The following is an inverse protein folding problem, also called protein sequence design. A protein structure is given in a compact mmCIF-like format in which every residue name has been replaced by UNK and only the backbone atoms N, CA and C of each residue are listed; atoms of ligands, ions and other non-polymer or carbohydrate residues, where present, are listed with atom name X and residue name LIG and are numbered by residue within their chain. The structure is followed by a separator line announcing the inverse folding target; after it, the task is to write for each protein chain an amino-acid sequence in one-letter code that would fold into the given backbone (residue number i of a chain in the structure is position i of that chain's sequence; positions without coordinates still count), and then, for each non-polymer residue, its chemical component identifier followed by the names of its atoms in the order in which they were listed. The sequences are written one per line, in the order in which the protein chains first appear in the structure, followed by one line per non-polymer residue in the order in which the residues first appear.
data_IF_463775604962
#
_entry.id   IF_463775604962
#
_cell.length_a   1.000
_cell.length_b   1.000
_cell.length_c   1.000
_cell.angle_alpha   90.00
_cell.angle_beta   90.00
_cell.angle_gamma   90.00
#
_symmetry.space_group_name_H-M   'P 1'
#
loop_
_entity.id
_entity.type
_entity.pdbx_description
1 polymer ?
#
# COMPACT_ATOMS: atom_id res chain seq x y z
N UNK A 1 12.36 16.29 -3.34
CA UNK A 1 13.38 15.98 -4.38
C UNK A 1 12.79 15.61 -5.41
N UNK A 2 11.85 14.81 -5.94
CA UNK A 2 11.60 14.30 -7.26
C UNK A 2 10.78 15.66 -8.21
N UNK A 3 9.78 16.74 -7.44
CA UNK A 3 9.27 17.61 -8.06
C UNK A 3 10.63 18.82 -8.17
N UNK A 4 11.55 18.86 -7.12
CA UNK A 4 12.46 19.77 -7.25
C UNK A 4 13.47 19.26 -9.08
N UNK A 5 13.61 18.04 -8.97
CA UNK A 5 13.86 17.45 -10.33
C UNK A 5 13.61 18.23 -11.49
N UNK A 6 12.31 18.29 -11.32
CA UNK A 6 11.22 17.90 -12.73
C UNK A 6 11.38 19.71 -12.98
N UNK A 7 11.26 20.57 -11.75
CA UNK A 7 11.15 22.27 -11.59
C UNK A 7 12.18 22.69 -12.46
N UNK A 8 13.31 22.17 -11.75
CA UNK A 8 15.04 22.90 -11.68
C UNK A 8 16.30 22.43 -12.65
N UNK A 9 15.51 20.88 -12.96
CA UNK A 9 16.71 20.41 -14.16
C UNK A 9 15.98 19.73 -15.45
N UNK A 10 14.82 19.46 -15.76
CA UNK A 10 14.22 19.62 -16.57
C UNK A 10 13.28 20.74 -17.15
N UNK A 11 13.06 21.52 -16.76
CA UNK A 11 12.40 22.82 -17.02
C UNK A 11 10.88 22.42 -17.26
N UNK A 12 10.12 21.91 -16.12
CA UNK A 12 8.63 21.59 -16.04
C UNK A 12 8.11 22.67 -15.38
N UNK A 13 6.73 23.07 -16.36
CA UNK A 13 5.73 24.01 -15.53
C UNK A 13 5.59 23.02 -13.92
N UNK A 14 5.44 23.95 -13.18
CA UNK A 14 4.92 23.42 -11.99
C UNK A 14 3.33 22.45 -11.74
N UNK A 15 2.84 22.29 -12.84
CA UNK A 15 1.73 22.28 -13.62
C UNK A 15 1.51 20.89 -14.19
N UNK A 16 2.71 20.63 -14.50
CA UNK A 16 3.68 19.42 -15.26
C UNK A 16 4.17 18.68 -13.86
N UNK A 17 4.90 19.36 -13.63
CA UNK A 17 5.94 18.73 -12.56
C UNK A 17 5.43 17.64 -11.21
N UNK A 18 4.23 18.19 -10.40
CA UNK A 18 3.80 17.32 -9.39
C UNK A 18 2.77 15.72 -10.65
N UNK A 19 2.49 15.95 -11.60
CA UNK A 19 2.17 14.64 -12.23
C UNK A 19 3.31 14.23 -12.76
N UNK A 20 4.53 14.51 -13.11
CA UNK A 20 5.47 13.98 -13.53
C UNK A 20 6.18 12.94 -12.39
N UNK A 21 6.09 13.59 -11.14
CA UNK A 21 6.17 13.02 -9.68
C UNK A 21 5.34 11.89 -9.27
N UNK A 22 4.05 11.82 -9.79
CA UNK A 22 3.14 10.48 -9.30
C UNK A 22 3.82 8.90 -10.61
N UNK A 23 4.29 9.54 -11.64
CA UNK A 23 4.73 8.41 -12.30
C UNK A 23 5.81 7.42 -12.10
N UNK A 24 6.96 8.68 -11.50
CA UNK A 24 7.80 7.60 -10.97
C UNK A 24 7.63 6.22 -9.94
N UNK A 25 7.20 6.52 -9.03
CA UNK A 25 6.44 5.79 -7.80
C UNK A 25 6.04 5.11 -8.40
N UNK A 26 4.82 5.01 -9.61
CA UNK A 26 3.60 4.30 -9.97
C UNK A 26 4.65 3.09 -11.19
N UNK A 27 5.60 4.00 -12.05
CA UNK A 27 6.25 2.84 -13.04
C UNK A 27 6.91 1.87 -11.79
N UNK A 28 8.09 2.37 -10.72
CA UNK A 28 8.48 1.64 -9.62
C UNK A 28 7.59 0.41 -9.18
N UNK A 29 6.32 0.42 -8.65
CA UNK A 29 5.38 0.22 -8.40
C UNK A 29 5.16 -1.61 -9.41
N UNK A 30 4.66 -0.89 -10.46
CA UNK A 30 4.58 -2.14 -11.42
C UNK A 30 5.74 -2.92 -11.67
N UNK A 31 6.79 -2.21 -11.68
CA UNK A 31 8.48 -3.04 -11.96
C UNK A 31 8.03 -3.98 -10.94
N UNK A 32 8.57 -3.54 -10.34
CA UNK A 32 8.33 -4.37 -8.52
C UNK A 32 7.15 -5.68 -8.41
N UNK A 33 5.86 -5.35 -9.05
CA UNK A 33 4.35 -5.95 -9.24
C UNK A 33 4.80 -6.80 -10.22
N UNK A 34 5.79 -6.68 -11.29
CA UNK A 34 6.04 -7.64 -12.83
C UNK A 34 7.11 -9.03 -11.89
N UNK A 35 8.18 -7.86 -11.42
CA UNK A 35 8.86 -9.00 -10.57
C UNK A 35 8.53 -10.03 -9.74
N UNK A 36 7.62 -9.65 -8.81
CA UNK A 36 7.24 -10.74 -8.22
C UNK A 36 6.39 -11.64 -8.45
N UNK A 37 5.66 -11.10 -9.66
CA UNK A 37 4.82 -12.57 -10.17
C UNK A 37 5.58 -13.08 -11.59
N UNK A 38 6.99 -13.04 -11.48
CA UNK A 38 7.83 -14.12 -12.25
C UNK A 38 8.97 -14.60 -11.22
N UNK A 39 9.28 -13.88 -10.39
CA UNK A 39 10.09 -14.67 -9.61
C UNK A 39 9.79 -15.11 -7.67
N UNK A 40 8.50 -14.64 -7.56
CA UNK A 40 7.79 -14.67 -5.90
C UNK A 40 7.57 -16.30 -5.87
N UNK A 41 8.03 -16.83 -4.64
CA UNK A 41 7.48 -18.21 -4.55
C UNK A 41 6.29 -18.27 -3.12
N UNK A 42 5.10 -19.07 -3.55
CA UNK A 42 3.72 -18.23 -3.09
C UNK A 42 3.82 -19.22 -1.65
N UNK A 43 4.97 -20.30 -1.24
CA UNK A 43 5.02 -20.99 0.13
C UNK A 43 6.59 -21.69 -0.16
N UNK A 44 7.04 -21.43 1.15
CA UNK A 44 8.49 -21.98 1.44
C UNK A 44 8.87 -23.94 0.83
N UNK A 45 7.31 -24.20 0.63
CA UNK A 45 7.25 -25.52 -0.05
C UNK A 45 6.77 -25.77 -1.59
N UNK A 46 6.85 -24.42 -2.59
CA UNK A 46 6.48 -24.15 -3.66
C UNK A 46 5.39 -23.30 -4.01
N UNK A 47 5.08 -23.39 -5.26
CA UNK A 47 3.93 -22.19 -5.66
C UNK A 47 2.86 -23.47 -5.29
N UNK A 48 1.98 -22.43 -5.20
CA UNK A 48 0.05 -23.07 -4.89
C UNK A 48 -0.71 -24.05 -5.85
N UNK A 49 -0.15 -23.73 -7.09
CA UNK A 49 -0.88 -24.43 -8.22
C UNK A 49 -0.01 -25.91 -7.99
N UNK A 50 1.30 -26.44 -7.26
CA UNK A 50 1.80 -27.11 -8.06
C UNK A 50 1.33 -28.24 -6.56
N UNK A 51 1.31 -27.37 -4.96
CA UNK A 51 0.93 -28.49 -3.90
C UNK A 51 -0.61 -28.52 -4.55
N UNK A 52 -1.69 -27.83 -5.22
CA UNK A 52 -2.96 -28.34 -5.29
C UNK A 52 -3.13 -29.70 -6.17
N UNK A 53 -2.13 -29.79 -7.30
CA UNK A 53 -2.11 -30.89 -8.47
C UNK A 53 -1.85 -31.87 -7.72
N UNK A 54 -1.26 -31.68 -6.59
CA UNK A 54 -0.31 -33.23 -5.80
C UNK A 54 -0.66 -33.43 -5.18
N UNK A 55 -2.60 -33.23 -4.72
CA UNK A 55 -3.59 -33.43 -3.72
C UNK A 55 -2.84 -33.18 -2.23
N UNK A 56 -1.69 -32.65 -2.06
CA UNK A 56 -1.03 -32.47 -0.22
C UNK A 56 -1.82 -31.46 0.59
N UNK A 57 -2.91 -30.73 -0.18
CA UNK A 57 -3.76 -29.54 0.25
C UNK A 57 -4.67 -29.77 0.00
N UNK A 58 -5.60 -29.91 1.39
CA UNK A 58 -7.12 -29.64 1.44
C UNK A 58 -7.65 -28.49 1.25
N UNK A 59 -8.71 -28.52 0.02
CA UNK A 59 -9.33 -27.31 -0.74
C UNK A 59 -10.21 -26.76 0.37
N UNK A 60 -9.73 -25.76 0.73
CA UNK A 60 -10.86 -25.11 2.48
C UNK A 60 -11.98 -24.27 1.72
N UNK A 61 -13.56 -24.78 2.17
CA UNK A 61 -14.17 -23.89 1.61
C UNK A 61 -14.36 -22.78 1.81
N UNK A 62 -14.21 -21.76 1.04
CA UNK A 62 -14.07 -20.42 1.58
C UNK A 62 -14.82 -19.40 2.13
N UNK A 63 -16.18 -19.81 1.79
CA UNK A 63 -17.14 -19.07 2.80
C UNK A 63 -17.35 -19.94 4.26
N UNK A 64 -16.74 -21.36 4.48
CA UNK A 64 -17.00 -22.00 5.51
C UNK A 64 -15.84 -21.54 6.36
N UNK A 65 -14.81 -20.71 6.07
CA UNK A 65 -13.49 -20.05 6.70
C UNK A 65 -13.92 -18.96 7.04
N UNK A 66 -14.78 -18.14 5.78
CA UNK A 66 -15.33 -16.98 5.99
C UNK A 66 -16.06 -16.08 6.98
N UNK A 67 -17.03 -17.68 7.33
CA UNK A 67 -18.36 -17.92 8.38
C UNK A 67 -17.83 -17.68 9.98
N UNK A 68 -16.31 -18.90 10.10
CA UNK A 68 -15.87 -18.97 11.34
C UNK A 68 -15.16 -18.10 11.55
N UNK A 69 -14.70 -17.03 10.56
CA UNK A 69 -14.10 -15.88 10.97
C UNK A 69 -14.83 -14.72 11.41
N UNK A 70 -16.07 -14.40 11.11
CA UNK A 70 -17.48 -13.61 11.68
C UNK A 70 -17.87 -14.16 12.15
N UNK A 71 -17.93 -15.27 12.73
CA UNK A 71 -18.96 -15.63 14.05
C UNK A 71 -17.50 -15.57 15.23
N UNK A 72 -15.93 -15.20 15.24
CA UNK A 72 -15.23 -15.00 16.28
C UNK A 72 -15.35 -13.77 16.60
N UNK A 73 -15.23 -13.73 18.08
CA UNK A 73 -15.18 -12.30 18.51
C UNK A 73 -13.51 -12.02 19.01
N UNK A 74 -12.88 -12.58 18.57
CA UNK A 74 -11.41 -11.95 18.69
C UNK A 74 -10.99 -11.43 17.22
N UNK A 75 -11.77 -11.55 16.24
CA UNK A 75 -11.60 -10.52 14.66
C UNK A 75 -12.05 -9.91 14.86
N UNK A 76 -13.41 -9.55 15.65
CA UNK A 76 -13.78 -8.17 15.79
C UNK A 76 -13.17 -7.47 16.88
N UNK A 77 -12.63 -7.75 17.92
CA UNK A 77 -11.55 -6.77 18.53
C UNK A 77 -9.87 -6.47 17.96
N UNK A 78 -10.06 -7.09 16.92
CA UNK A 78 -8.74 -7.16 16.11
C UNK A 78 -8.85 -5.96 15.19
N UNK A 79 -10.02 -6.10 14.23
CA UNK A 79 -10.78 -5.25 13.14
C UNK A 79 -10.88 -3.99 13.89
N UNK A 80 -11.33 -3.71 15.01
CA UNK A 80 -11.41 -2.40 15.87
C UNK A 80 -10.73 -1.74 15.69
N UNK A 81 -9.43 -2.59 16.78
CA UNK A 81 -8.63 -1.95 17.27
C UNK A 81 -7.73 -1.10 16.30
N UNK A 82 -7.31 -2.18 15.39
CA UNK A 82 -6.56 -1.78 14.10
C UNK A 82 -7.03 -0.87 12.85
N UNK A 83 -8.56 -0.76 12.89
CA UNK A 83 -9.20 0.23 12.41
C UNK A 83 -8.83 1.72 13.00
N UNK A 84 -9.15 1.32 14.18
CA UNK A 84 -9.04 2.56 15.23
C UNK A 84 -7.68 3.47 14.81
N UNK A 85 -6.24 2.32 15.42
CA UNK A 85 -5.19 2.84 15.05
C UNK A 85 -4.82 3.43 13.53
N UNK A 86 -5.29 2.71 12.62
CA UNK A 86 -5.39 3.24 10.82
C UNK A 86 -6.34 4.43 10.30
N UNK A 87 -7.13 4.54 11.69
CA UNK A 87 -8.26 5.50 11.13
C UNK A 87 -7.44 7.30 11.94
N UNK A 88 -6.84 7.08 12.98
CA UNK A 88 -6.03 7.66 13.54
C UNK A 88 -5.00 7.99 12.90
N UNK A 89 -3.86 7.54 12.00
CA UNK A 89 -3.11 7.39 11.44
C UNK A 89 -3.70 8.60 9.95
N UNK A 90 -4.81 8.02 9.31
CA UNK A 90 -5.04 8.94 8.02
C UNK A 90 -5.88 10.62 8.44
N UNK A 91 -5.76 10.69 9.50
CA UNK A 91 -6.59 12.34 9.98
C UNK A 91 -5.37 12.63 10.32
N UNK A 92 -4.02 12.03 11.47
CA UNK A 92 -3.05 13.07 10.95
C UNK A 92 -2.28 13.03 9.80
N UNK A 93 -2.30 11.89 9.15
CA UNK A 93 -2.02 12.33 7.86
C UNK A 93 -2.16 13.92 6.99
N UNK A 94 -3.66 13.62 6.99
CA UNK A 94 -3.96 14.39 5.96
C UNK A 94 -4.25 16.28 7.23
N UNK A 95 -4.32 16.21 8.51
CA UNK A 95 -3.57 17.60 9.02
C UNK A 95 -2.48 18.10 9.12
N UNK A 96 -1.15 17.03 8.91
CA UNK A 96 0.14 16.78 9.04
C UNK A 96 0.58 18.06 8.46
N UNK A 97 0.54 18.27 7.36
CA UNK A 97 0.97 19.30 6.25
C UNK A 97 0.40 20.31 6.88
N UNK A 98 -0.59 21.13 6.97
CA UNK A 98 -1.14 22.19 7.16
C UNK A 98 -0.88 22.98 8.41
N UNK A 99 -0.71 21.91 9.75
CA UNK A 99 -0.10 21.69 11.06
C UNK A 99 1.16 22.05 10.99
N UNK A 100 2.00 21.49 10.30
CA UNK A 100 3.64 21.94 10.00
C UNK A 100 3.31 23.44 9.86
N UNK A 101 2.75 23.93 8.59
CA UNK A 101 2.87 24.82 7.93
C UNK A 101 2.30 26.29 9.26
N UNK A 102 1.34 25.77 10.33
CA UNK A 102 0.87 26.74 10.70
C UNK A 102 1.64 26.82 11.83
N UNK A 103 2.26 25.81 12.50
CA UNK A 103 2.95 26.19 13.72
C UNK A 103 4.69 26.50 13.26
N UNK A 104 5.36 25.77 12.43
CA UNK A 104 6.56 26.05 11.87
C UNK A 104 6.94 26.78 10.77
N UNK A 105 5.92 27.40 9.83
CA UNK A 105 5.75 28.50 8.96
C UNK A 105 6.36 27.76 7.62
N UNK A 106 6.72 26.93 7.89
CA UNK A 106 6.89 25.77 6.47
C UNK A 106 5.86 26.17 5.34
N UNK A 107 6.81 26.16 4.23
CA UNK A 107 5.84 26.79 3.28
C UNK A 107 5.32 25.57 2.18
N UNK A 108 3.78 25.09 1.76
CA UNK A 108 3.04 23.95 1.33
C UNK A 108 3.58 24.49 -0.16
N UNK A 109 3.76 25.20 -0.46
CA UNK A 109 4.29 24.88 -1.88
C UNK A 109 5.39 25.10 -2.78
N UNK A 110 7.06 24.70 -1.73
CA UNK A 110 8.41 25.67 -2.07
C UNK A 110 8.33 24.69 -3.55
#
# INVERSE_FOLDING_TARGET
MFFLFFTDVANASDFAAWRWCFFIPGTAHILVGVGVLFFAQDLPDGTYLKLVRKGERVTDNATTVFVNGVKNYRMWILTLTYGYCFGVELTINNIAAPYMNDQFGLDLTT
#
